data_IF_510134971417
#
_entry.id   IF_510134971417
#
_cell.length_a   1.000
_cell.length_b   1.000
_cell.length_c   1.000
_cell.angle_alpha   90.00
_cell.angle_beta   90.00
_cell.angle_gamma   90.00
#
_symmetry.space_group_name_H-M   'P 1'
#
loop_
_entity.id
_entity.type
_entity.pdbx_description
1 polymer ?
#
# COMPACT_ATOMS: atom_id res chain seq x y z
N UNK A 1 5.72 -34.78 32.81
CA UNK A 1 5.05 -33.76 34.05
C UNK A 1 5.98 -32.40 33.08
N UNK A 2 6.68 -32.10 32.23
CA UNK A 2 7.35 -31.12 31.44
C UNK A 2 6.84 -30.71 30.42
N UNK A 3 6.34 -31.48 29.82
CA UNK A 3 5.55 -31.35 28.46
C UNK A 3 4.05 -29.86 29.18
N UNK A 4 3.90 -30.15 30.21
CA UNK A 4 2.57 -29.11 30.33
C UNK A 4 2.57 -27.70 30.94
N UNK A 5 4.07 -27.77 30.99
CA UNK A 5 4.73 -26.39 31.75
C UNK A 5 4.80 -25.29 30.29
N UNK A 6 4.93 -26.18 29.25
CA UNK A 6 5.06 -24.74 27.65
C UNK A 6 3.71 -24.77 26.72
N UNK A 7 3.13 -25.25 27.30
CA UNK A 7 1.60 -24.89 26.72
C UNK A 7 1.05 -23.35 26.51
N UNK A 8 1.30 -22.38 27.30
CA UNK A 8 1.00 -20.70 27.24
C UNK A 8 2.29 -20.72 25.96
N UNK A 9 3.61 -20.99 26.47
CA UNK A 9 4.00 -20.66 25.45
C UNK A 9 4.34 -21.13 24.19
N UNK A 10 3.61 -21.96 23.94
CA UNK A 10 3.64 -23.06 22.79
C UNK A 10 2.35 -22.31 21.88
N UNK A 11 1.24 -21.71 22.39
CA UNK A 11 0.14 -21.07 22.07
C UNK A 11 0.69 -19.33 21.79
N UNK A 12 1.28 -18.75 22.68
CA UNK A 12 2.22 -17.82 22.25
C UNK A 12 3.06 -17.46 20.79
N UNK A 13 3.94 -18.74 20.77
CA UNK A 13 4.29 -18.63 19.73
C UNK A 13 3.92 -19.25 18.59
N UNK A 14 2.77 -20.14 18.43
CA UNK A 14 2.19 -20.38 17.21
C UNK A 14 1.05 -19.25 16.95
N UNK A 15 0.50 -18.30 17.99
CA UNK A 15 -0.24 -17.31 17.62
C UNK A 15 0.70 -16.23 16.63
N UNK A 16 2.06 -15.94 17.27
CA UNK A 16 2.85 -14.97 17.29
C UNK A 16 3.33 -15.96 15.33
N UNK A 17 4.10 -16.97 15.30
CA UNK A 17 4.46 -17.27 14.34
C UNK A 17 3.77 -17.53 12.40
N UNK A 18 2.50 -17.83 13.13
CA UNK A 18 1.62 -17.69 11.78
C UNK A 18 1.04 -16.50 11.72
N UNK A 19 0.94 -15.80 11.87
CA UNK A 19 0.23 -14.60 12.04
C UNK A 19 1.23 -13.39 11.39
N UNK A 20 2.96 -13.73 11.47
CA UNK A 20 4.06 -13.00 11.30
C UNK A 20 4.23 -12.50 10.09
N UNK A 21 4.39 -13.75 9.12
CA UNK A 21 5.02 -13.98 7.78
C UNK A 21 3.16 -13.08 6.84
N UNK A 22 2.39 -13.28 7.05
CA UNK A 22 1.09 -12.93 6.32
C UNK A 22 1.01 -11.15 6.46
N UNK A 23 1.45 -10.60 7.57
CA UNK A 23 1.59 -9.32 7.87
C UNK A 23 2.67 -8.83 7.38
N UNK A 24 4.36 -9.41 7.17
CA UNK A 24 5.34 -8.70 6.45
C UNK A 24 5.05 -9.10 5.02
N UNK A 25 4.35 -9.83 4.13
CA UNK A 25 4.20 -9.66 3.02
C UNK A 25 3.48 -8.77 2.63
N UNK A 26 2.04 -8.65 2.91
CA UNK A 26 1.05 -7.49 3.05
C UNK A 26 1.53 -6.45 3.01
N UNK A 27 2.60 -5.77 3.89
CA UNK A 27 3.39 -4.72 4.57
C UNK A 27 4.05 -4.43 3.42
N UNK A 28 4.51 -4.97 2.56
CA UNK A 28 5.87 -4.65 1.62
C UNK A 28 5.08 -4.60 0.12
N UNK A 29 4.00 -4.99 0.10
CA UNK A 29 3.18 -5.17 -1.70
C UNK A 29 2.64 -3.46 -0.88
N UNK A 30 1.73 -3.27 0.36
CA UNK A 30 1.38 -2.15 0.23
C UNK A 30 2.10 -1.05 0.34
N UNK A 31 3.45 -0.81 1.17
CA UNK A 31 4.50 -0.29 0.40
C UNK A 31 5.24 0.15 -0.66
N UNK A 32 5.51 -0.79 -1.73
CA UNK A 32 5.83 -0.89 -2.69
C UNK A 32 4.77 0.09 -3.71
N UNK A 33 3.38 0.06 -3.54
CA UNK A 33 2.29 0.68 -3.94
C UNK A 33 1.75 2.19 -3.61
N UNK A 34 2.43 2.32 -2.16
CA UNK A 34 2.43 3.65 -1.64
C UNK A 34 3.27 4.81 -2.35
N UNK A 35 4.47 3.90 -2.77
CA UNK A 35 5.63 4.77 -3.42
C UNK A 35 5.59 5.18 -4.75
N UNK A 36 4.96 3.73 -5.10
CA UNK A 36 4.55 4.46 -7.09
C UNK A 36 3.63 6.01 -6.95
N UNK A 37 2.31 5.88 -6.08
CA UNK A 37 1.87 7.02 -5.99
C UNK A 37 2.10 7.98 -5.82
N UNK A 38 3.06 8.38 -4.98
CA UNK A 38 4.18 9.21 -4.34
C UNK A 38 4.80 10.27 -5.67
N UNK A 39 5.46 9.11 -7.04
CA UNK A 39 5.99 9.51 -8.06
C UNK A 39 5.32 10.09 -9.55
N UNK A 40 4.04 9.50 -8.88
CA UNK A 40 3.58 10.80 -10.22
C UNK A 40 3.45 12.12 -10.03
N UNK A 41 3.44 12.33 -9.03
CA UNK A 41 3.48 14.00 -9.17
C UNK A 41 4.62 14.75 -9.71
N UNK A 42 5.59 14.30 -8.93
CA UNK A 42 7.21 14.51 -10.02
C UNK A 42 7.17 14.56 -11.63
N UNK A 43 6.66 13.10 -11.96
CA UNK A 43 6.37 12.88 -13.06
C UNK A 43 5.28 13.74 -13.97
N UNK A 44 4.43 14.18 -13.73
CA UNK A 44 3.58 15.15 -14.30
C UNK A 44 4.08 16.45 -14.16
N UNK A 45 5.01 16.92 -13.48
CA UNK A 45 5.74 18.25 -12.77
C UNK A 45 7.11 18.10 -13.91
N UNK A 46 7.41 17.10 -14.44
CA UNK A 46 9.03 16.82 -15.33
C UNK A 46 7.87 16.64 -16.39
N UNK A 47 6.88 16.40 -17.16
CA UNK A 47 6.20 16.48 -18.42
C UNK A 47 6.05 18.32 -18.53
N UNK A 48 5.48 18.90 -17.79
CA UNK A 48 4.88 19.95 -17.02
C UNK A 48 6.37 20.94 -17.57
N UNK A 49 7.23 20.55 -17.05
CA UNK A 49 8.44 21.24 -17.28
C UNK A 49 9.10 20.82 -18.88
N UNK A 50 8.83 19.88 -19.57
CA UNK A 50 9.53 20.10 -20.75
C UNK A 50 8.56 20.46 -22.15
N UNK A 51 7.27 20.27 -21.92
CA UNK A 51 5.99 21.13 -22.54
C UNK A 51 6.72 22.52 -22.45
N UNK A 52 6.85 23.45 -21.34
CA UNK A 52 7.07 24.64 -21.15
C UNK A 52 8.31 24.72 -21.80
N UNK A 53 9.36 24.13 -21.79
CA UNK A 53 10.58 24.23 -22.69
C UNK A 53 10.41 23.69 -24.44
N UNK A 54 8.92 23.87 -24.94
CA UNK A 54 8.79 23.83 -25.86
C UNK A 54 8.61 22.22 -26.89
N UNK A 55 9.06 21.59 -25.84
CA UNK A 55 8.61 19.91 -26.29
C UNK A 55 7.52 19.57 -26.34
N UNK A 56 7.48 18.33 -27.94
CA UNK A 56 5.47 18.29 -27.99
C UNK A 56 5.21 16.96 -26.62
N UNK A 57 4.13 16.91 -26.04
CA UNK A 57 3.67 15.91 -25.51
C UNK A 57 4.70 14.63 -25.57
N UNK A 58 4.46 13.88 -26.98
CA UNK A 58 5.39 12.76 -26.47
C UNK A 58 6.73 12.79 -26.55
N UNK A 59 7.54 14.05 -26.83
CA UNK A 59 8.74 13.87 -26.96
C UNK A 59 9.16 14.02 -24.77
N UNK A 60 7.84 14.87 -24.48
CA UNK A 60 7.92 15.64 -23.33
C UNK A 60 8.11 13.89 -22.40
N UNK A 61 7.03 12.81 -23.04
CA UNK A 61 6.82 11.47 -22.10
C UNK A 61 8.41 10.28 -22.84
N UNK A 62 8.74 10.82 -23.58
CA UNK A 62 10.23 10.17 -23.91
C UNK A 62 11.12 10.20 -23.08
N UNK A 63 10.82 11.55 -22.87
CA UNK A 63 11.65 11.80 -21.91
C UNK A 63 11.83 11.87 -20.61
N UNK A 64 10.59 10.99 -19.82
CA UNK A 64 10.63 10.76 -18.15
C UNK A 64 11.65 9.45 -18.69
N UNK A 65 11.98 8.37 -19.34
CA UNK A 65 12.44 7.32 -20.01
C UNK A 65 13.93 7.70 -19.05
N UNK A 66 14.53 8.58 -19.20
CA UNK A 66 15.97 8.80 -18.58
C UNK A 66 15.65 10.08 -17.71
N UNK A 67 14.76 10.56 -17.87
CA UNK A 67 14.98 12.14 -16.42
C UNK A 67 13.86 11.88 -15.62
N UNK A 68 12.58 11.21 -15.52
CA UNK A 68 11.72 10.81 -14.96
C UNK A 68 12.25 10.16 -13.27
N UNK A 69 10.66 9.93 -12.40
CA UNK A 69 11.21 8.96 -11.35
C UNK A 69 11.60 7.24 -11.83
N UNK A 70 12.86 6.80 -11.08
CA UNK A 70 13.36 5.87 -11.34
C UNK A 70 12.48 4.68 -11.55
N UNK A 71 11.67 4.34 -10.20
CA UNK A 71 10.90 3.31 -10.76
C UNK A 71 9.86 3.37 -11.82
N UNK A 72 9.80 4.74 -12.64
CA UNK A 72 8.87 4.58 -13.51
C UNK A 72 9.70 4.92 -14.84
N UNK A 73 10.81 5.06 -15.50
CA UNK A 73 11.85 4.77 -16.29
C UNK A 73 11.83 3.65 -17.02
N UNK A 74 11.39 2.29 -16.66
CA UNK A 74 11.46 1.37 -17.65
C UNK A 74 10.16 1.18 -18.13
N UNK A 75 9.23 1.68 -17.72
CA UNK A 75 7.68 1.97 -18.33
C UNK A 75 7.41 2.79 -19.37
N UNK A 76 8.52 4.12 -19.15
CA UNK A 76 8.56 5.21 -20.32
C UNK A 76 9.51 5.15 -21.11
N UNK A 77 10.24 4.06 -20.88
CA UNK A 77 11.13 3.66 -21.74
C UNK A 77 10.27 2.02 -23.22
N UNK A 78 9.51 1.36 -22.48
CA UNK A 78 8.57 0.74 -22.88
C UNK A 78 7.44 1.70 -23.90
N UNK A 79 6.81 2.97 -23.59
CA UNK A 79 6.33 3.87 -24.13
C UNK A 79 7.22 4.11 -25.75
N UNK A 80 8.16 4.62 -24.89
CA UNK A 80 9.41 5.40 -25.81
C UNK A 80 9.84 4.46 -26.82
N UNK A 81 9.97 3.15 -27.08
CA UNK A 81 9.88 2.23 -28.06
C UNK A 81 9.15 1.68 -28.80
N UNK A 82 7.42 1.69 -28.61
CA UNK A 82 6.34 1.76 -28.80
C UNK A 82 6.11 2.94 -29.83
N UNK A 83 6.22 3.84 -29.34
CA UNK A 83 6.09 5.11 -29.68
C UNK A 83 6.83 4.99 -31.36
N UNK A 84 8.52 5.23 -30.74
CA UNK A 84 8.99 5.09 -32.14
C UNK A 84 8.93 4.37 -32.94
N UNK A 85 8.52 3.11 -32.60
CA UNK A 85 8.10 1.87 -34.08
C UNK A 85 6.78 1.89 -34.91
N UNK A 86 5.63 2.56 -33.93
CA UNK A 86 4.28 3.09 -34.53
C UNK A 86 4.21 4.04 -35.25
N UNK A 87 4.57 5.40 -34.43
CA UNK A 87 4.59 6.36 -34.46
C UNK A 87 2.82 6.74 -33.94
N UNK A 88 2.19 6.25 -33.52
CA UNK A 88 0.48 6.05 -33.04
C UNK A 88 0.87 6.00 -31.38
N UNK A 89 0.44 7.71 -31.19
CA UNK A 89 0.20 8.28 -29.54
C UNK A 89 -0.50 7.59 -28.62
N UNK A 90 -1.88 7.11 -29.10
CA UNK A 90 -2.96 6.63 -28.01
C UNK A 90 -2.82 5.18 -28.14
N UNK A 91 -2.70 4.43 -29.27
CA UNK A 91 -2.15 2.81 -28.80
C UNK A 91 -1.03 2.49 -27.87
N UNK A 92 0.28 3.92 -27.99
CA UNK A 92 1.18 3.30 -27.17
C UNK A 92 0.97 3.74 -25.80
N UNK A 93 0.24 4.73 -25.66
CA UNK A 93 0.01 5.33 -24.56
C UNK A 93 -1.51 3.92 -23.11
N UNK A 94 -1.78 3.13 -24.27
CA UNK A 94 -3.05 2.44 -23.90
C UNK A 94 -1.79 1.27 -23.55
N UNK A 95 -0.93 0.39 -24.28
CA UNK A 95 0.02 -0.23 -23.50
C UNK A 95 0.46 0.17 -22.61
N UNK A 96 1.33 1.49 -22.35
CA UNK A 96 1.88 1.74 -20.92
C UNK A 96 0.71 1.88 -20.03
N UNK A 97 -0.57 2.06 -19.88
CA UNK A 97 -1.59 1.58 -19.26
C UNK A 97 -1.48 0.50 -18.70
N UNK A 98 -1.67 -0.44 -19.70
CA UNK A 98 -1.36 -2.06 -19.47
C UNK A 98 -0.80 -2.22 -18.72
N UNK A 99 0.96 -2.48 -19.20
CA UNK A 99 2.39 -2.51 -18.47
C UNK A 99 2.31 -1.77 -17.41
N UNK A 100 2.03 -0.45 -16.95
CA UNK A 100 1.50 -0.26 -15.52
C UNK A 100 0.63 -0.76 -14.20
N UNK A 101 -0.36 -1.10 -14.86
CA UNK A 101 -1.36 -1.55 -14.15
C UNK A 101 -1.90 -1.07 -12.94
N UNK A 102 -1.73 0.33 -12.93
CA UNK A 102 -1.86 1.00 -11.86
C UNK A 102 -3.20 2.06 -11.71
N UNK A 103 -4.36 1.96 -10.85
CA UNK A 103 -5.18 3.19 -11.48
C UNK A 103 -5.60 4.41 -11.48
N UNK A 104 -4.09 4.93 -10.84
CA UNK A 104 -3.30 6.23 -11.09
C UNK A 104 -2.53 6.72 -12.14
N UNK A 105 -2.11 6.07 -12.95
CA UNK A 105 -1.59 5.90 -14.24
C UNK A 105 -2.73 5.60 -15.08
N UNK A 106 -3.55 5.29 -14.81
CA UNK A 106 -4.71 4.51 -15.89
C UNK A 106 -5.57 6.34 -15.88
N UNK A 107 -5.83 6.90 -14.61
CA UNK A 107 -5.88 8.32 -15.17
C UNK A 107 -5.21 9.30 -14.95
N UNK A 108 -4.16 10.02 -15.28
CA UNK A 108 -3.20 10.25 -15.81
C UNK A 108 -2.95 10.23 -17.32
N UNK A 109 -3.03 8.70 -17.62
CA UNK A 109 -3.07 8.62 -19.27
C UNK A 109 -4.17 8.88 -20.24
N UNK A 110 -5.30 8.47 -19.35
CA UNK A 110 -6.99 9.19 -19.72
C UNK A 110 -6.59 10.23 -20.17
N UNK A 111 -6.16 11.55 -19.19
CA UNK A 111 -6.43 12.61 -18.95
C UNK A 111 -5.18 13.53 -20.08
N UNK A 112 -3.83 12.57 -20.11
CA UNK A 112 -2.80 13.05 -21.41
C UNK A 112 -3.39 12.94 -22.87
N UNK A 113 -4.51 11.93 -22.75
CA UNK A 113 -5.21 11.40 -24.14
C UNK A 113 -6.03 12.78 -24.74
N UNK A 114 -6.96 13.64 -23.71
CA UNK A 114 -7.63 14.72 -23.42
C UNK A 114 -6.66 15.52 -23.62
N UNK A 115 -5.55 16.03 -22.92
CA UNK A 115 -4.59 17.28 -22.98
C UNK A 115 -4.11 17.07 -24.41
N UNK A 116 -4.16 16.38 -25.60
CA UNK A 116 -3.37 16.21 -26.50
C UNK A 116 -4.67 16.51 -27.46
N UNK A 117 -5.68 16.38 -27.23
CA UNK A 117 -6.94 17.10 -27.91
C UNK A 117 -7.49 18.29 -28.07
N UNK A 118 -6.62 19.05 -26.58
CA UNK A 118 -6.72 20.13 -26.19
C UNK A 118 -5.88 20.87 -26.71
N UNK A 119 -4.79 20.17 -27.18
CA UNK A 119 -3.36 21.11 -27.43
C UNK A 119 -2.44 22.53 -26.76
N UNK A 120 -1.97 22.73 -27.12
CA UNK A 120 -1.36 24.06 -27.20
C UNK A 120 -1.14 24.88 -25.88
N UNK A 121 -1.43 26.66 -25.27
CA UNK A 121 -0.96 26.88 -24.26
C UNK A 121 -1.22 26.31 -22.77
N UNK A 122 -2.88 25.42 -23.16
CA UNK A 122 -3.58 25.16 -21.87
C UNK A 122 -3.25 23.65 -21.32
N UNK A 123 -2.48 23.00 -22.53
CA UNK A 123 -2.10 21.74 -21.88
C UNK A 123 -0.71 21.66 -20.81
N UNK A 124 -0.38 23.34 -20.71
CA UNK A 124 0.45 23.24 -19.13
C UNK A 124 0.42 23.61 -17.78
N UNK A 125 -1.45 24.13 -18.62
CA UNK A 125 -2.19 24.69 -17.09
C UNK A 125 -2.94 23.30 -16.62
N UNK A 126 -3.40 22.44 -17.61
CA UNK A 126 -4.03 21.13 -17.01
C UNK A 126 -2.95 20.53 -16.58
N UNK A 127 -1.50 20.07 -17.23
CA UNK A 127 -0.75 19.73 -15.98
C UNK A 127 -0.23 19.92 -15.14
N UNK A 128 -0.50 21.22 -15.00
CA UNK A 128 -0.82 21.97 -13.76
C UNK A 128 -1.23 21.44 -12.37
N UNK A 129 -2.69 21.91 -12.96
CA UNK A 129 -3.91 21.66 -12.01
C UNK A 129 -4.02 19.84 -11.59
N UNK A 130 -3.40 19.00 -12.81
CA UNK A 130 -3.02 17.10 -12.37
C UNK A 130 -2.07 17.11 -11.20
N UNK A 131 -0.89 17.70 -11.56
CA UNK A 131 0.17 17.86 -10.59
C UNK A 131 -0.39 18.21 -9.25
N UNK A 132 -1.12 19.17 -9.01
CA UNK A 132 -1.54 19.88 -7.91
C UNK A 132 -2.32 18.97 -7.01
N UNK A 133 -3.24 18.37 -7.72
CA UNK A 133 -4.18 17.00 -7.29
C UNK A 133 -3.43 15.97 -6.87
N UNK A 134 -2.75 15.52 -7.70
CA UNK A 134 -1.91 14.14 -7.04
C UNK A 134 -1.36 14.44 -5.93
N UNK A 135 -0.31 15.90 -6.31
CA UNK A 135 -0.22 15.99 -4.33
C UNK A 135 -0.97 16.03 -3.38
N UNK A 136 -2.19 16.68 -3.46
CA UNK A 136 -2.91 17.00 -2.61
C UNK A 136 -3.57 15.03 -2.45
N UNK A 137 -3.95 14.51 -3.16
CA UNK A 137 -4.31 13.09 -3.09
C UNK A 137 -3.31 12.47 -2.08
N UNK A 138 -1.87 12.36 -2.36
CA UNK A 138 -1.03 12.14 -2.10
C UNK A 138 -0.79 12.04 -0.51
N UNK A 139 -0.86 13.38 -0.35
CA UNK A 139 -0.63 14.23 1.10
C UNK A 139 -1.85 13.56 2.00
N UNK A 140 -3.05 13.46 1.20
CA UNK A 140 -4.05 12.89 2.24
C UNK A 140 -4.59 11.75 2.79
N UNK A 141 -3.84 10.61 1.35
CA UNK A 141 -3.32 9.23 1.72
C UNK A 141 -2.50 9.26 2.37
N UNK A 142 -1.44 9.77 2.78
CA UNK A 142 -0.11 9.58 3.58
C UNK A 142 -0.71 9.95 4.92
N UNK A 143 -1.44 11.24 5.04
CA UNK A 143 -2.15 11.41 6.78
C UNK A 143 -3.17 10.48 7.07
N UNK A 144 -3.97 9.78 5.96
CA UNK A 144 -4.87 9.08 6.58
C UNK A 144 -3.98 7.83 6.93
N UNK A 145 -3.20 7.29 6.34
CA UNK A 145 -2.60 5.69 6.70
C UNK A 145 -1.85 6.26 8.22
N UNK A 146 -1.18 6.94 8.09
CA UNK A 146 -0.67 7.89 9.34
C UNK A 146 -1.23 7.41 10.38
N UNK A 147 -2.40 7.75 10.20
CA UNK A 147 -3.80 8.05 11.64
C UNK A 147 -3.98 6.29 11.99
N UNK A 148 -4.19 5.71 10.59
CA UNK A 148 -4.52 4.34 10.49
C UNK A 148 -3.66 3.67 11.29
N UNK A 149 -1.73 3.80 11.20
CA UNK A 149 -0.94 2.96 11.52
C UNK A 149 -1.10 2.97 13.28
N UNK A 150 -1.50 4.11 13.94
CA UNK A 150 -1.99 4.32 15.13
C UNK A 150 -2.88 3.66 16.04
N UNK A 151 -3.34 3.55 14.91
CA UNK A 151 -4.86 3.03 15.56
C UNK A 151 -4.73 1.36 15.65
N UNK A 152 -4.18 0.61 14.48
CA UNK A 152 -3.32 -0.57 13.91
C UNK A 152 -2.03 -1.07 15.26
N UNK A 153 -1.55 -0.19 15.52
CA UNK A 153 -0.89 -0.58 16.70
C UNK A 153 -0.70 -0.27 18.08
N UNK A 154 -1.95 0.15 18.61
CA UNK A 154 -2.48 0.58 19.62
C UNK A 154 -3.50 -1.37 19.95
N UNK A 155 -4.58 -1.51 19.06
CA UNK A 155 -4.87 -2.71 18.97
C UNK A 155 -3.95 -4.03 19.07
N UNK A 156 -2.55 -3.91 18.59
CA UNK A 156 -1.86 -5.03 18.39
C UNK A 156 -1.12 -5.33 20.09
N UNK A 157 -0.95 -3.70 20.81
CA UNK A 157 -0.72 -3.61 21.78
C UNK A 157 -1.71 -4.22 23.27
N UNK A 158 -2.83 -3.99 22.50
CA UNK A 158 -4.34 -4.45 23.44
C UNK A 158 -4.71 -5.64 23.29
N UNK A 159 -3.75 -6.49 22.47
CA UNK A 159 -4.33 -7.81 22.17
C UNK A 159 -2.70 -8.90 23.00
N UNK A 160 -1.53 -7.77 22.81
CA UNK A 160 -0.39 -8.23 23.58
C UNK A 160 -0.60 -8.30 25.03
N UNK A 161 -1.25 -6.81 25.37
CA UNK A 161 -1.05 -7.17 27.11
C UNK A 161 -1.78 -8.16 27.92
N UNK A 162 -2.55 -8.83 27.58
CA UNK A 162 -3.29 -9.67 28.31
C UNK A 162 -2.10 -10.99 28.65
N UNK A 163 -2.09 -11.31 27.35
CA UNK A 163 -0.99 -12.47 27.21
C UNK A 163 0.09 -12.25 27.89
N UNK A 164 0.89 -10.84 27.94
CA UNK A 164 1.98 -10.31 28.85
C UNK A 164 1.69 -10.44 30.96
N UNK A 165 0.60 -10.42 30.67
CA UNK A 165 -0.20 -10.39 32.45
C UNK A 165 -0.27 -11.84 32.89
N UNK A 166 -0.59 -12.67 31.89
CA UNK A 166 -0.50 -13.73 32.06
C UNK A 166 0.47 -14.90 32.43
N UNK A 167 1.17 -14.59 31.63
CA UNK A 167 3.11 -14.85 31.60
C UNK A 167 3.33 -14.42 33.04
N UNK A 168 3.23 -13.45 33.48
CA UNK A 168 3.96 -13.01 35.11
C UNK A 168 3.25 -13.40 35.61
N UNK A 169 1.82 -13.80 35.81
CA UNK A 169 1.11 -14.66 36.97
C UNK A 169 1.45 -15.83 36.62
N UNK A 170 1.82 -16.60 36.08
CA UNK A 170 2.41 -17.72 35.74
C UNK A 170 3.49 -18.05 36.28
N UNK A 171 4.00 -16.75 36.50
CA UNK A 171 5.68 -17.40 37.81
C UNK A 171 5.15 -17.76 39.32
N UNK A 172 3.71 -17.24 39.22
CA UNK A 172 2.77 -18.01 40.46
C UNK A 172 2.97 -19.56 40.46
N UNK A 173 3.14 -20.06 41.69
CA UNK A 173 2.79 -21.61 41.90
C UNK A 173 1.31 -21.85 42.00
N UNK A 174 0.36 -20.89 42.89
CA UNK A 174 -0.93 -20.93 42.97
C UNK A 174 -1.53 -20.82 41.29
N UNK A 175 -1.49 -19.79 40.80
CA UNK A 175 -2.03 -19.69 39.57
C UNK A 175 -1.23 -21.08 38.38
N UNK A 176 -0.20 -21.43 38.65
CA UNK A 176 -0.23 -22.51 37.91
C UNK A 176 -1.16 -23.89 37.69
N UNK A 177 -1.71 -24.09 39.47
CA UNK A 177 -2.64 -24.92 39.40
C UNK A 177 -3.87 -25.17 39.06
N UNK A 178 -4.10 -23.30 38.92
CA UNK A 178 -5.13 -23.19 38.35
C UNK A 178 -5.35 -23.23 36.48
N UNK A 179 -4.22 -22.74 35.94
CA UNK A 179 -4.16 -22.65 34.59
C UNK A 179 -4.07 -24.23 33.94
N UNK A 180 -3.21 -24.91 34.84
CA UNK A 180 -3.47 -26.35 34.34
C UNK A 180 -4.48 -27.15 34.69
N UNK A 181 -5.47 -26.90 35.45
CA UNK A 181 -7.07 -27.38 35.47
C UNK A 181 -7.61 -27.06 33.79
N UNK A 182 -8.78 -28.18 33.38
CA UNK A 182 -9.29 -28.21 32.52
C UNK A 182 -9.82 -26.98 32.14
N UNK A 183 -10.44 -26.45 33.13
CA UNK A 183 -11.37 -25.38 33.37
C UNK A 183 -10.43 -24.08 33.25
N UNK A 184 -9.23 -23.72 33.58
CA UNK A 184 -8.18 -23.23 33.11
C UNK A 184 -7.73 -23.33 31.57
N UNK A 185 -7.06 -23.97 31.37
CA UNK A 185 -7.13 -23.95 29.62
C UNK A 185 -7.99 -24.17 28.44
N UNK A 186 -9.50 -24.42 28.89
CA UNK A 186 -10.49 -23.83 28.30
C UNK A 186 -10.89 -22.65 28.46
N UNK A 187 -10.59 -21.69 29.44
CA UNK A 187 -10.73 -20.32 29.89
C UNK A 187 -9.72 -19.56 28.51
N UNK A 188 -8.57 -19.84 28.50
CA UNK A 188 -6.91 -19.56 27.86
C UNK A 188 -7.55 -19.96 26.48
N UNK A 189 -8.49 -21.14 26.08
CA UNK A 189 -8.40 -21.07 24.69
C UNK A 189 -9.59 -20.03 24.19
N UNK A 190 -10.46 -20.05 25.15
CA UNK A 190 -11.71 -18.86 24.68
C UNK A 190 -11.29 -17.65 24.47
N UNK A 191 -10.56 -16.97 25.44
CA UNK A 191 -9.62 -15.73 25.63
C UNK A 191 -8.71 -15.44 24.26
N UNK A 192 -8.15 -16.89 23.70
CA UNK A 192 -7.13 -16.71 22.78
C UNK A 192 -8.15 -16.42 21.17
N UNK A 193 -9.21 -17.10 21.29
CA UNK A 193 -10.36 -17.24 20.12
C UNK A 193 -10.85 -15.65 20.19
N UNK A 194 -11.52 -15.17 21.10
CA UNK A 194 -11.72 -13.58 21.62
C UNK A 194 -10.88 -12.98 20.91
N UNK A 195 -9.82 -13.05 21.26
CA UNK A 195 -8.45 -11.97 20.91
C UNK A 195 -7.87 -11.86 19.86
N UNK A 196 -8.21 -13.48 19.04
CA UNK A 196 -8.12 -13.65 17.87
C UNK A 196 -9.05 -12.55 16.61
N UNK A 197 -10.36 -13.14 17.37
CA UNK A 197 -11.35 -12.58 16.81
C UNK A 197 -11.54 -10.61 16.90
N UNK A 198 -11.42 -10.36 17.64
CA UNK A 198 -11.37 -8.82 18.18
C UNK A 198 -10.24 -8.59 17.22
N UNK A 199 -8.77 -9.13 17.11
CA UNK A 199 -7.81 -8.31 16.18
C UNK A 199 -8.08 -8.93 14.18
N UNK A 200 -9.32 -9.77 13.93
CA UNK A 200 -9.51 -10.03 12.46
C UNK A 200 -10.75 -8.85 12.44
N UNK A 201 -11.29 -8.31 13.14
CA UNK A 201 -12.46 -7.48 13.39
C UNK A 201 -11.94 -6.41 13.09
N UNK A 202 -10.77 -5.70 13.75
CA UNK A 202 -9.91 -4.48 13.58
C UNK A 202 -9.18 -4.34 12.56
N UNK A 203 -8.49 -5.38 12.27
CA UNK A 203 -8.16 -5.29 10.78
C UNK A 203 -9.02 -5.03 9.49
N UNK A 204 -9.89 -5.77 9.51
CA UNK A 204 -11.02 -5.56 8.48
C UNK A 204 -11.85 -4.15 8.16
N UNK A 205 -11.98 -3.83 9.62
CA UNK A 205 -13.06 -2.63 9.87
C UNK A 205 -11.62 -1.33 9.54
N UNK A 206 -10.24 -1.18 9.84
CA UNK A 206 -8.76 -1.06 9.65
C UNK A 206 -8.70 -0.66 7.81
N UNK A 207 -8.95 -1.33 7.37
CA UNK A 207 -8.65 -1.88 5.74
C UNK A 207 -9.38 -0.11 4.80
N UNK A 208 -8.72 0.24 4.60
CA UNK A 208 -8.65 1.24 3.44
C UNK A 208 -9.29 0.40 1.86
N UNK A 209 -10.38 1.33 1.24
CA UNK A 209 -10.97 0.53 0.27
C UNK A 209 -10.07 0.56 -0.63
N UNK A 210 -9.90 -0.51 -1.53
CA UNK A 210 -8.51 -0.14 -2.63
C UNK A 210 -9.32 0.19 -3.81
N UNK A 211 -8.71 1.11 -4.03
CA UNK A 211 -9.23 1.89 -5.31
C UNK A 211 -9.04 0.74 -6.43
N UNK A 212 -10.23 0.80 -6.97
CA UNK A 212 -10.35 -0.38 -8.41
C UNK A 212 -10.53 0.71 -9.45
N UNK A 213 -9.48 -0.49 -10.14
CA UNK A 213 -9.03 0.05 -11.70
C UNK A 213 -10.90 0.84 -12.44
N UNK A 214 -11.07 1.43 -12.68
CA UNK A 214 -12.59 2.10 -13.30
C UNK A 214 -12.21 1.72 -14.69
N UNK A 215 -11.07 2.36 -15.51
CA UNK A 215 -10.80 1.96 -17.11
C UNK A 215 -10.08 0.90 -17.56
N UNK A 216 -9.98 -0.26 -16.54
CA UNK A 216 -9.40 -1.81 -17.00
C UNK A 216 -10.39 -2.52 -18.12
#
# INVERSE_FOLDING_TARGET
>A
LMLTQLLPLGLLGLIGGFAAPRVIVNHRARAADARIWQLWPDAVDHLRSAIRAGLSLPEALIQLSYRGPEELRDAFAHFSRDYRASGEFVPSLNRLKEYLSDPVADTIIEALKIAREVGGSDLGKLLGTLSDFLRENARTRSELLARQSWTVNAARLSCVAPWFVLCLMATQPAARMVYNSFAGAMLMIAGAAISLAAYRLMLRIGELPRERRVFG
#
